data_IF_648814663845
#
_entry.id   IF_648814663845
#
_cell.length_a   1.000
_cell.length_b   1.000
_cell.length_c   1.000
_cell.angle_alpha   90.00
_cell.angle_beta   90.00
_cell.angle_gamma   90.00
#
_symmetry.space_group_name_H-M   'P 1'
#
loop_
_entity.id
_entity.type
_entity.pdbx_description
1 polymer ?
#
# COMPACT_ATOMS: atom_id res chain seq x y z
N UNK A 1 -4.64 -16.77 -54.49
CA UNK A 1 -3.75 -17.11 -53.08
C UNK A 1 -3.50 -15.43 -52.76
N UNK A 2 -4.51 -14.38 -51.74
CA UNK A 2 -3.40 -13.20 -51.30
C UNK A 2 -3.03 -13.35 -49.63
N UNK A 3 -1.98 -13.24 -49.71
CA UNK A 3 -0.86 -13.27 -48.82
C UNK A 3 -2.09 -12.43 -47.75
N UNK A 4 -2.48 -13.28 -46.28
CA UNK A 4 -2.49 -12.86 -45.21
C UNK A 4 -1.47 -12.13 -44.28
N UNK A 5 -1.56 -10.81 -43.99
CA UNK A 5 -1.03 -10.11 -43.65
C UNK A 5 -0.89 -10.34 -41.81
N UNK A 6 0.62 -10.23 -41.57
CA UNK A 6 0.50 -10.98 -40.07
C UNK A 6 0.45 -9.28 -39.26
N UNK A 7 -0.34 -9.25 -38.28
CA UNK A 7 -0.51 -8.20 -37.23
C UNK A 7 0.71 -8.13 -36.90
N UNK A 8 2.02 -6.82 -36.73
CA UNK A 8 2.58 -7.13 -35.73
C UNK A 8 2.44 -6.08 -34.86
N UNK A 9 2.57 -7.13 -33.54
CA UNK A 9 2.45 -6.72 -32.61
C UNK A 9 2.78 -5.17 -31.96
N UNK A 10 1.82 -4.42 -31.36
CA UNK A 10 2.93 -2.99 -31.37
C UNK A 10 4.04 -3.24 -30.26
N UNK A 11 5.07 -3.40 -30.84
CA UNK A 11 6.47 -2.95 -30.61
C UNK A 11 6.30 -1.36 -29.81
N UNK A 12 6.14 -0.90 -29.21
CA UNK A 12 5.91 0.42 -28.63
C UNK A 12 7.93 0.94 -28.90
N UNK A 13 7.30 1.98 -29.81
CA UNK A 13 8.61 2.65 -30.25
C UNK A 13 9.37 2.97 -28.63
N UNK A 14 10.85 2.88 -28.79
CA UNK A 14 11.57 3.39 -27.25
C UNK A 14 11.30 5.02 -27.20
N UNK A 15 11.19 5.83 -28.43
CA UNK A 15 11.11 6.90 -28.37
C UNK A 15 9.73 7.47 -27.75
N UNK A 16 9.05 6.72 -27.74
CA UNK A 16 7.58 6.74 -27.34
C UNK A 16 7.42 6.84 -26.13
N UNK A 17 8.04 6.01 -25.65
CA UNK A 17 8.25 5.79 -23.89
C UNK A 17 8.79 6.51 -23.22
N UNK A 18 9.75 7.38 -23.66
CA UNK A 18 10.66 8.48 -23.11
C UNK A 18 9.98 9.96 -22.98
N UNK A 19 9.14 9.93 -24.08
CA UNK A 19 8.66 11.16 -24.42
C UNK A 19 6.65 10.80 -23.50
N UNK A 20 6.60 10.26 -23.59
CA UNK A 20 5.22 9.53 -22.67
C UNK A 20 5.32 10.24 -21.05
N UNK A 21 5.69 10.36 -20.33
CA UNK A 21 5.43 11.08 -19.32
C UNK A 21 5.25 12.70 -19.26
N UNK A 22 6.21 13.19 -19.70
CA UNK A 22 6.35 14.60 -20.59
C UNK A 22 4.58 14.93 -20.82
N UNK A 23 4.27 14.08 -21.83
CA UNK A 23 3.08 14.05 -23.07
C UNK A 23 1.89 13.72 -21.21
N UNK A 24 1.78 13.57 -20.64
CA UNK A 24 0.84 13.26 -19.66
C UNK A 24 1.06 14.25 -18.75
N UNK A 25 2.19 14.45 -18.25
CA UNK A 25 2.19 15.88 -17.43
C UNK A 25 1.60 17.39 -18.24
N UNK A 26 1.65 17.39 -19.26
CA UNK A 26 1.32 18.59 -20.33
C UNK A 26 -0.35 18.46 -20.07
N UNK A 27 -0.70 17.52 -19.88
CA UNK A 27 -2.24 16.98 -20.63
C UNK A 27 -2.74 17.03 -18.65
N UNK A 28 -2.06 16.65 -18.12
CA UNK A 28 -2.59 17.14 -16.52
C UNK A 28 -2.57 18.35 -16.00
N UNK A 29 -1.39 19.23 -16.47
CA UNK A 29 -1.61 20.58 -16.02
C UNK A 29 -2.50 21.49 -16.81
N UNK A 30 -2.31 21.43 -18.18
CA UNK A 30 -3.86 21.41 -18.97
C UNK A 30 -5.60 21.35 -18.25
N UNK A 31 -5.48 19.97 -17.53
CA UNK A 31 -6.51 19.93 -17.36
C UNK A 31 -6.74 20.57 -15.63
N UNK A 32 -5.57 20.82 -14.54
CA UNK A 32 -5.73 21.61 -13.74
C UNK A 32 -5.81 23.02 -14.03
N UNK A 33 -5.46 23.44 -14.77
CA UNK A 33 -5.94 25.14 -15.44
C UNK A 33 -7.35 25.44 -15.42
N UNK A 34 -7.85 24.40 -16.51
CA UNK A 34 -9.25 24.53 -16.58
C UNK A 34 -10.02 24.05 -15.25
N UNK A 35 -9.92 23.18 -14.34
CA UNK A 35 -10.25 22.73 -13.36
C UNK A 35 -10.45 24.20 -12.20
N UNK A 36 -8.93 24.73 -11.93
CA UNK A 36 -8.93 25.98 -11.67
C UNK A 36 -9.41 26.96 -12.38
N UNK A 37 -9.62 26.96 -13.05
CA UNK A 37 -10.71 28.52 -13.77
C UNK A 37 -11.84 28.39 -13.60
N UNK A 38 -12.67 27.11 -13.36
CA UNK A 38 -13.99 26.73 -13.49
C UNK A 38 -14.19 26.89 -11.76
N UNK A 39 -13.37 27.16 -10.99
CA UNK A 39 -14.44 27.42 -9.63
C UNK A 39 -14.80 26.23 -9.28
N UNK A 40 -15.22 25.17 -9.27
CA UNK A 40 -15.89 23.66 -9.02
C UNK A 40 -15.67 23.88 -7.69
N UNK A 41 -16.80 23.81 -7.15
CA UNK A 41 -16.71 23.02 -5.20
C UNK A 41 -16.16 22.09 -5.38
N UNK A 42 -15.45 21.36 -5.09
CA UNK A 42 -14.68 20.17 -4.52
C UNK A 42 -14.28 19.74 -2.91
N UNK A 43 -14.50 18.69 -2.31
CA UNK A 43 -13.85 18.49 -1.49
C UNK A 43 -12.30 18.28 -1.43
N UNK A 44 -11.65 18.28 -2.45
CA UNK A 44 -10.12 18.53 -2.93
C UNK A 44 -10.00 19.72 -2.80
N UNK A 45 -8.89 20.28 -2.22
CA UNK A 45 -8.30 21.82 -2.99
C UNK A 45 -7.90 21.42 -4.32
N UNK A 46 -8.23 22.61 -4.52
CA UNK A 46 -8.39 22.93 -6.48
C UNK A 46 -6.55 23.38 -6.35
N UNK A 47 -5.38 22.19 -6.93
CA UNK A 47 -4.30 22.77 -7.25
C UNK A 47 -4.30 23.28 -8.28
N UNK A 48 -3.27 24.61 -7.24
CA UNK A 48 -2.90 25.93 -8.21
C UNK A 48 -1.74 25.60 -9.43
N UNK A 49 -2.30 25.71 -10.09
CA UNK A 49 -1.22 25.37 -11.84
C UNK A 49 -0.22 26.18 -12.13
N UNK A 50 1.13 25.87 -10.70
CA UNK A 50 2.62 26.19 -10.86
C UNK A 50 3.20 25.58 -11.56
N UNK A 51 4.24 25.77 -12.29
CA UNK A 51 5.60 25.22 -12.91
C UNK A 51 6.00 24.26 -11.50
N UNK A 52 6.12 24.45 -10.13
CA UNK A 52 6.40 23.62 -8.98
C UNK A 52 5.56 22.17 -9.15
N UNK A 53 4.38 22.42 -9.37
CA UNK A 53 2.99 21.52 -9.52
C UNK A 53 3.40 20.68 -10.65
N UNK A 54 3.65 21.46 -12.19
CA UNK A 54 3.77 20.55 -12.87
C UNK A 54 5.43 19.67 -13.01
N UNK A 55 6.26 19.97 -12.02
CA UNK A 55 7.77 19.52 -11.78
C UNK A 55 7.33 17.67 -10.65
N UNK A 56 6.57 18.07 -9.90
CA UNK A 56 6.26 17.26 -8.95
C UNK A 56 5.00 15.85 -9.64
N UNK A 57 4.33 16.47 -10.70
CA UNK A 57 3.20 15.32 -11.36
C UNK A 57 4.33 14.68 -12.46
N UNK A 58 5.04 15.43 -13.18
CA UNK A 58 6.56 14.64 -13.76
C UNK A 58 7.39 14.08 -13.37
N UNK A 59 7.44 14.23 -12.38
CA UNK A 59 8.27 13.44 -11.21
C UNK A 59 7.28 11.83 -11.03
N UNK A 60 6.45 12.34 -10.73
CA UNK A 60 5.68 10.84 -10.42
C UNK A 60 5.63 9.79 -11.99
N UNK A 61 5.03 10.88 -12.88
CA UNK A 61 5.04 10.49 -14.05
C UNK A 61 6.45 9.64 -14.46
N UNK A 62 7.18 10.04 -14.46
CA UNK A 62 8.72 9.25 -14.62
C UNK A 62 8.60 7.91 -13.44
N UNK A 63 8.70 8.07 -12.55
CA UNK A 63 8.17 7.03 -11.53
C UNK A 63 7.17 5.81 -11.97
N UNK A 64 6.28 6.43 -12.70
CA UNK A 64 5.16 5.44 -13.10
C UNK A 64 5.86 4.70 -14.38
N UNK A 65 6.68 5.45 -15.15
CA UNK A 65 7.07 5.10 -16.57
C UNK A 65 8.26 3.88 -15.95
N UNK A 66 8.87 3.99 -15.12
CA UNK A 66 10.00 2.97 -14.41
C UNK A 66 9.39 1.58 -14.11
N UNK A 67 8.33 1.54 -13.19
CA UNK A 67 7.45 0.84 -12.43
C UNK A 67 7.02 -0.07 -13.78
N UNK A 68 6.51 0.60 -15.01
CA UNK A 68 5.90 -0.19 -16.09
C UNK A 68 7.11 -1.04 -16.93
N UNK A 69 8.37 -0.13 -16.81
CA UNK A 69 9.23 -1.36 -17.59
C UNK A 69 9.75 -2.23 -16.79
N UNK A 70 9.78 -2.26 -15.53
CA UNK A 70 10.16 -3.43 -14.58
C UNK A 70 9.29 -4.32 -14.54
N UNK A 71 7.59 -3.90 -14.72
CA UNK A 71 6.77 -4.83 -14.78
C UNK A 71 5.93 -4.57 -15.76
N UNK A 72 6.13 -5.01 -17.06
CA UNK A 72 5.22 -4.82 -18.24
C UNK A 72 4.09 -5.73 -18.32
N UNK A 73 3.08 -4.98 -18.93
CA UNK A 73 1.49 -5.66 -18.79
C UNK A 73 1.81 -6.89 -19.42
N UNK A 74 1.23 -8.02 -19.10
CA UNK A 74 0.99 -9.77 -20.22
C UNK A 74 0.37 -9.10 -20.75
N UNK A 75 0.67 -9.93 -21.92
CA UNK A 75 -0.03 -10.24 -23.07
C UNK A 75 -1.17 -10.25 -23.01
N UNK A 76 -2.29 -9.86 -23.94
CA UNK A 76 -3.73 -10.33 -23.80
C UNK A 76 -4.10 -12.18 -24.29
N UNK A 77 -3.16 -12.71 -24.38
CA UNK A 77 -3.27 -14.00 -24.69
C UNK A 77 -3.20 -14.60 -23.40
N UNK A 78 -2.42 -13.96 -22.69
CA UNK A 78 -2.15 -15.10 -21.24
C UNK A 78 -3.05 -14.68 -20.23
N UNK A 79 -4.18 -13.62 -20.61
CA UNK A 79 -5.28 -13.57 -19.50
C UNK A 79 -6.28 -14.69 -19.15
N UNK A 80 -6.33 -15.34 -20.31
CA UNK A 80 -7.39 -16.77 -20.28
C UNK A 80 -7.12 -17.28 -18.60
N UNK A 81 -5.92 -17.85 -18.69
CA UNK A 81 -5.90 -18.35 -17.01
C UNK A 81 -6.10 -17.78 -16.08
N UNK A 82 -5.65 -16.31 -16.30
CA UNK A 82 -5.78 -15.23 -15.29
C UNK A 82 -7.71 -15.41 -14.90
N UNK A 83 -8.34 -14.90 -15.85
CA UNK A 83 -9.54 -15.23 -15.96
C UNK A 83 -10.24 -16.39 -15.01
N UNK A 84 -9.85 -17.24 -15.49
CA UNK A 84 -10.26 -18.09 -14.93
C UNK A 84 -9.57 -18.87 -13.39
N UNK A 85 -8.71 -18.03 -13.16
CA UNK A 85 -8.44 -18.01 -11.73
C UNK A 85 -9.17 -17.34 -11.14
N UNK A 86 -9.51 -15.95 -11.45
CA UNK A 86 -10.22 -15.33 -11.40
C UNK A 86 -11.52 -15.45 -10.61
N UNK A 87 -12.40 -16.65 -11.64
CA UNK A 87 -13.63 -16.57 -11.55
C UNK A 87 -13.69 -18.20 -10.69
N UNK A 88 -12.78 -18.76 -10.46
CA UNK A 88 -12.89 -19.96 -9.83
C UNK A 88 -12.87 -18.93 -7.83
N UNK A 89 -11.66 -17.98 -7.77
CA UNK A 89 -11.73 -17.32 -6.61
C UNK A 89 -12.96 -16.96 -5.83
N UNK A 90 -13.96 -16.09 -6.97
CA UNK A 90 -15.19 -15.67 -6.66
C UNK A 90 -15.57 -16.66 -6.46
N UNK A 91 -16.28 -18.04 -6.72
CA UNK A 91 -16.89 -19.22 -6.61
C UNK A 91 -16.31 -19.66 -5.14
N UNK A 92 -14.57 -19.74 -4.59
CA UNK A 92 -14.55 -20.29 -4.17
C UNK A 92 -14.59 -19.15 -2.27
N UNK A 93 -14.66 -18.04 -2.59
CA UNK A 93 -15.09 -16.83 -1.66
C UNK A 93 -16.41 -16.86 -1.24
N UNK A 94 -17.14 -16.83 -2.20
CA UNK A 94 -18.60 -16.92 -2.46
C UNK A 94 -19.30 -17.71 -1.12
N UNK A 95 -18.92 -18.96 -1.64
CA UNK A 95 -19.11 -19.90 -0.74
C UNK A 95 -19.11 -19.96 0.58
N UNK A 96 -17.66 -19.70 0.92
CA UNK A 96 -17.43 -19.00 2.33
C UNK A 96 -18.21 -17.74 2.78
N UNK A 97 -18.64 -17.27 1.89
CA UNK A 97 -19.01 -16.07 2.33
C UNK A 97 -18.07 -14.57 3.08
N UNK A 98 -17.13 -14.66 1.95
CA UNK A 98 -16.10 -13.65 2.41
C UNK A 98 -15.71 -12.73 1.65
N UNK A 99 -16.88 -12.77 0.18
CA UNK A 99 -17.32 -11.31 -0.74
C UNK A 99 -18.60 -11.05 0.23
N UNK A 100 -19.61 -11.80 0.91
CA UNK A 100 -20.22 -10.35 1.57
C UNK A 100 -19.82 -10.11 2.87
N UNK A 101 -18.71 -10.73 3.47
CA UNK A 101 -18.57 -10.23 4.91
C UNK A 101 -16.39 -10.15 4.81
N UNK A 102 -16.18 -8.92 4.29
CA UNK A 102 -14.95 -9.04 4.06
C UNK A 102 -13.83 -9.17 5.24
N UNK A 103 -14.59 -9.14 6.71
CA UNK A 103 -13.80 -8.86 7.33
C UNK A 103 -13.53 -10.69 8.05
N UNK A 104 -14.36 -11.98 7.52
CA UNK A 104 -14.16 -13.17 7.94
C UNK A 104 -13.08 -13.76 6.91
N UNK A 105 -12.61 -13.17 5.73
CA UNK A 105 -11.77 -13.16 5.08
C UNK A 105 -10.31 -13.24 5.66
N UNK A 106 -10.32 -12.09 6.44
CA UNK A 106 -8.70 -11.54 7.29
C UNK A 106 -8.96 -12.78 8.88
N UNK A 107 -8.94 -13.67 8.95
CA UNK A 107 -8.94 -14.56 9.68
C UNK A 107 -7.86 -14.00 11.11
N UNK A 108 -8.16 -14.36 12.70
CA UNK A 108 -6.89 -13.68 13.73
C UNK A 108 -5.67 -14.71 13.22
N UNK A 109 -4.79 -14.08 13.32
CA UNK A 109 -3.38 -14.92 13.67
C UNK A 109 -3.46 -15.44 14.54
N UNK A 110 -2.69 -16.83 15.02
CA UNK A 110 -2.00 -17.54 16.19
C UNK A 110 -1.44 -16.48 17.03
N UNK A 111 -0.92 -16.64 17.94
CA UNK A 111 -0.02 -15.52 18.89
C UNK A 111 1.31 -15.80 18.40
N UNK A 112 2.29 -14.82 18.58
CA UNK A 112 3.46 -14.80 17.99
C UNK A 112 4.22 -15.24 19.23
N UNK A 113 4.87 -16.39 19.54
CA UNK A 113 5.51 -16.70 20.72
C UNK A 113 7.36 -16.26 20.37
N UNK A 114 7.89 -16.65 19.53
CA UNK A 114 9.18 -16.28 19.01
C UNK A 114 9.46 -15.16 18.14
N UNK A 115 10.20 -14.41 18.81
CA UNK A 115 10.90 -12.92 18.09
C UNK A 115 12.35 -12.98 18.05
N UNK A 116 13.22 -13.45 16.76
CA UNK A 116 14.38 -13.41 17.00
C UNK A 116 14.97 -12.42 16.72
N UNK A 117 15.71 -11.25 17.55
CA UNK A 117 16.61 -9.78 17.70
C UNK A 117 17.70 -10.27 17.41
N UNK A 118 18.27 -9.46 16.48
CA UNK A 118 19.32 -9.25 16.52
C UNK A 118 20.29 -7.82 15.86
N UNK A 119 21.16 -7.56 16.87
CA UNK A 119 22.29 -6.07 16.37
C UNK A 119 22.30 -5.81 15.60
N UNK A 120 21.99 -4.90 14.98
CA UNK A 120 23.07 -4.41 13.64
C UNK A 120 22.91 -2.66 13.90
N UNK A 121 24.71 -2.25 13.65
CA UNK A 121 25.10 -0.72 13.57
C UNK A 121 25.34 -0.67 11.96
N UNK A 122 24.68 0.90 11.73
CA UNK A 122 24.99 1.14 10.47
C UNK A 122 25.24 2.99 10.13
N UNK A 123 26.41 3.12 9.75
CA UNK A 123 26.73 4.54 9.84
C UNK A 123 26.78 5.12 11.44
N UNK A 124 27.08 4.88 12.10
CA UNK A 124 26.98 4.75 13.77
C UNK A 124 26.02 4.98 14.40
N UNK A 125 24.56 4.56 13.09
CA UNK A 125 23.41 4.40 13.90
C UNK A 125 22.53 2.37 14.88
N UNK A 126 22.79 2.56 15.72
CA UNK A 126 22.10 1.21 16.37
C UNK A 126 20.91 0.73 15.88
N UNK A 127 20.42 -0.01 15.55
CA UNK A 127 19.03 -0.71 15.55
C UNK A 127 18.89 -2.01 15.63
N UNK A 128 18.19 -2.68 15.85
CA UNK A 128 17.78 -3.87 15.80
C UNK A 128 17.16 -4.37 14.42
N UNK A 129 17.16 -5.73 14.09
CA UNK A 129 16.54 -6.89 13.31
C UNK A 129 16.07 -7.68 13.66
N UNK A 130 14.74 -7.61 13.30
CA UNK A 130 13.77 -8.92 14.25
C UNK A 130 13.53 -9.94 12.92
N UNK A 131 13.17 -11.09 13.27
CA UNK A 131 12.70 -12.10 12.12
C UNK A 131 11.58 -13.30 13.00
N UNK A 132 10.70 -13.61 12.36
CA UNK A 132 9.91 -14.49 12.49
C UNK A 132 8.84 -15.32 11.59
N UNK A 133 8.37 -16.55 12.09
CA UNK A 133 7.74 -17.28 11.06
C UNK A 133 6.63 -16.58 10.75
N UNK A 134 6.06 -16.42 9.25
CA UNK A 134 4.62 -15.56 9.10
C UNK A 134 3.59 -16.44 9.92
N UNK A 135 4.10 -18.23 9.26
CA UNK A 135 2.99 -19.02 9.52
C UNK A 135 1.53 -18.59 9.09
N UNK A 136 1.47 -17.86 7.79
CA UNK A 136 0.25 -17.70 7.08
C UNK A 136 0.60 -18.60 6.00
N UNK A 137 -0.62 -19.57 5.74
CA UNK A 137 -1.21 -20.78 4.57
C UNK A 137 -2.30 -20.31 3.93
N UNK A 138 -2.85 -19.95 3.20
CA UNK A 138 -3.72 -20.31 2.26
C UNK A 138 -4.81 -21.51 2.38
N UNK A 139 -5.42 -21.50 2.48
CA UNK A 139 -6.90 -22.59 2.53
C UNK A 139 -5.91 -23.57 1.56
N UNK A 140 -7.02 -24.72 2.11
CA UNK A 140 -7.02 -25.92 1.17
C UNK A 140 -7.70 -25.33 0.01
N UNK A 141 -7.46 -25.65 -1.30
CA UNK A 141 -7.76 -25.51 -2.75
C UNK A 141 -8.61 -23.90 -2.95
N UNK A 142 -7.41 -22.79 -1.86
CA UNK A 142 -7.43 -21.75 -2.49
C UNK A 142 -6.77 -21.32 -3.75
N UNK A 143 -7.53 -20.31 -4.80
CA UNK A 143 -6.96 -20.35 -6.09
C UNK A 143 -5.69 -19.46 -5.55
N UNK A 144 -4.66 -19.67 -6.20
CA UNK A 144 -3.14 -19.01 -6.44
C UNK A 144 -2.39 -19.59 -4.95
N UNK A 145 -2.91 -20.48 -4.12
CA UNK A 145 -2.69 -20.83 -2.85
C UNK A 145 -1.12 -21.21 -3.17
N UNK A 146 -1.36 -23.05 -3.97
CA UNK A 146 -0.58 -23.52 -4.19
C UNK A 146 0.60 -22.67 -5.04
N UNK A 147 1.21 -21.56 -5.68
CA UNK A 147 1.84 -20.87 -5.97
C UNK A 147 2.24 -19.96 -5.05
N UNK A 148 1.58 -19.51 -4.45
CA UNK A 148 2.06 -18.49 -3.25
C UNK A 148 3.23 -19.14 -2.45
N UNK A 149 2.85 -20.57 -2.16
CA UNK A 149 3.69 -21.27 -0.98
C UNK A 149 4.87 -21.52 -1.45
N UNK A 150 5.12 -21.21 -2.89
CA UNK A 150 6.60 -21.47 -3.53
C UNK A 150 6.95 -20.29 -3.39
N UNK A 151 6.88 -19.01 -3.21
CA UNK A 151 7.20 -18.23 -2.72
C UNK A 151 8.07 -17.77 -1.63
N UNK A 152 9.00 -18.60 -1.35
CA UNK A 152 9.85 -19.44 -0.12
C UNK A 152 10.09 -18.15 1.08
N UNK A 153 10.58 -16.86 0.52
CA UNK A 153 10.86 -15.14 1.16
C UNK A 153 10.00 -15.28 1.77
N UNK A 154 8.49 -15.30 1.75
CA UNK A 154 7.47 -15.05 2.16
C UNK A 154 7.29 -15.33 3.70
N UNK A 155 7.52 -16.96 3.44
CA UNK A 155 8.06 -17.86 5.06
C UNK A 155 8.37 -17.42 6.57
N UNK A 156 9.27 -16.10 6.10
CA UNK A 156 10.07 -15.30 7.42
C UNK A 156 9.72 -14.08 6.65
N UNK A 157 9.05 -13.55 8.45
CA UNK A 157 8.51 -11.90 7.80
C UNK A 157 10.09 -11.39 9.07
N UNK A 158 10.45 -10.35 7.97
CA UNK A 158 12.18 -9.68 8.45
C UNK A 158 11.30 -8.41 9.04
N UNK A 159 11.78 -7.40 9.59
CA UNK A 159 11.63 -6.08 10.30
C UNK A 159 12.35 -4.99 10.74
N UNK A 160 12.65 -4.06 11.27
CA UNK A 160 13.50 -3.04 11.80
C UNK A 160 12.88 -2.51 13.07
N UNK A 161 13.86 -2.55 14.12
CA UNK A 161 13.29 -2.11 15.56
C UNK A 161 14.08 -1.30 15.88
N UNK A 162 13.18 -0.26 16.82
CA UNK A 162 14.17 0.79 17.83
C UNK A 162 13.03 0.63 18.87
N UNK A 163 13.66 -0.04 19.99
CA UNK A 163 13.15 -0.44 21.25
C UNK A 163 13.67 0.67 21.94
N UNK A 164 13.33 1.30 23.54
CA UNK A 164 14.27 1.53 24.59
C UNK A 164 13.95 0.37 25.42
N UNK A 165 14.59 0.06 26.76
CA UNK A 165 14.31 -1.03 27.94
C UNK A 165 13.25 -0.81 28.53
N UNK A 166 12.61 -0.08 29.02
CA UNK A 166 11.87 0.43 29.57
C UNK A 166 10.23 0.58 28.56
N UNK A 167 9.41 0.07 29.11
CA UNK A 167 7.95 -0.29 28.46
C UNK A 167 7.91 1.90 27.58
N UNK A 168 7.27 1.70 26.69
CA UNK A 168 7.04 3.01 26.14
C UNK A 168 5.72 2.61 24.56
N UNK A 169 5.16 3.82 24.20
CA UNK A 169 4.16 3.45 23.48
C UNK A 169 4.77 2.64 22.03
N UNK A 170 4.10 2.23 21.06
CA UNK A 170 4.96 1.24 19.98
C UNK A 170 4.38 2.33 18.46
N UNK A 171 4.62 2.85 17.70
CA UNK A 171 4.52 2.77 16.34
C UNK A 171 4.78 2.17 15.01
N UNK A 172 3.85 1.38 14.42
CA UNK A 172 4.00 0.09 14.05
C UNK A 172 3.81 0.94 12.16
N UNK A 173 5.03 0.91 11.93
CA UNK A 173 5.04 1.85 10.41
C UNK A 173 5.24 0.93 9.50
N UNK A 174 4.18 0.96 8.70
CA UNK A 174 3.87 0.55 7.33
C UNK A 174 4.60 0.76 6.04
N UNK A 175 5.46 0.37 5.49
CA UNK A 175 6.10 0.63 4.22
C UNK A 175 5.18 0.58 2.93
N UNK A 176 5.53 1.20 2.09
CA UNK A 176 5.06 1.68 0.89
C UNK A 176 5.66 0.45 -0.47
N UNK A 177 5.38 0.26 -1.38
CA UNK A 177 5.93 -0.12 -2.47
C UNK A 177 7.37 0.11 -2.76
N UNK A 178 8.64 -0.89 -3.53
CA UNK A 178 9.35 -0.69 -3.29
C UNK A 178 10.51 -0.53 -2.60
N UNK A 179 10.26 -0.29 -1.10
CA UNK A 179 10.70 -0.10 -0.02
C UNK A 179 10.93 -1.62 0.46
N UNK A 180 10.96 -1.72 1.88
CA UNK A 180 11.30 -2.52 2.82
C UNK A 180 13.05 -3.11 2.83
N UNK A 181 13.99 -1.96 2.84
CA UNK A 181 15.47 -1.79 3.25
C UNK A 181 15.60 -0.47 4.83
N UNK A 182 16.32 -0.80 5.09
CA UNK A 182 16.50 -0.66 6.33
C UNK A 182 16.89 1.47 6.10
N UNK A 183 17.74 1.80 5.60
CA UNK A 183 18.14 2.90 5.17
C UNK A 183 17.10 3.39 4.23
N UNK A 184 16.19 3.00 3.79
CA UNK A 184 15.12 4.03 3.14
C UNK A 184 13.95 3.98 4.34
N UNK A 185 13.83 2.93 4.92
CA UNK A 185 12.54 3.08 6.14
C UNK A 185 12.81 3.57 6.78
N UNK A 186 13.89 3.41 7.69
CA UNK A 186 14.12 4.25 8.85
C UNK A 186 13.77 5.76 8.70
N UNK A 187 14.49 6.31 7.70
CA UNK A 187 14.62 7.64 6.95
C UNK A 187 13.65 7.99 6.71
N UNK A 188 12.77 7.42 6.06
CA UNK A 188 11.66 7.94 5.42
C UNK A 188 10.43 7.97 6.43
N UNK A 189 10.08 6.92 7.45
CA UNK A 189 9.48 7.42 8.82
C UNK A 189 10.31 7.83 9.89
N UNK A 190 11.37 8.80 9.55
CA UNK A 190 12.18 9.89 10.57
C UNK A 190 12.12 8.92 12.19
N UNK A 191 12.42 7.60 11.30
CA UNK A 191 12.34 6.46 12.61
C UNK A 191 12.91 6.74 14.10
N UNK A 192 14.39 7.32 13.98
CA UNK A 192 15.24 8.03 15.11
C UNK A 192 14.89 9.10 15.66
N UNK A 193 13.76 9.75 14.90
CA UNK A 193 13.89 11.11 15.52
C UNK A 193 12.15 10.85 16.15
N UNK A 194 11.20 10.03 15.69
CA UNK A 194 10.08 9.66 16.36
C UNK A 194 10.70 8.46 17.69
N UNK A 195 11.54 7.90 17.82
CA UNK A 195 12.32 7.10 18.65
C UNK A 195 12.94 8.23 19.79
N UNK A 196 14.18 8.97 19.54
CA UNK A 196 14.56 9.45 20.57
C UNK A 196 14.02 10.57 20.78
N UNK A 197 13.07 11.68 20.37
CA UNK A 197 12.18 12.80 20.37
C UNK A 197 10.63 13.05 20.98
N UNK A 198 10.47 11.84 20.61
CA UNK A 198 9.13 11.16 20.96
C UNK A 198 9.03 9.95 21.65
N UNK A 199 10.09 9.80 22.36
CA UNK A 199 10.24 8.38 23.22
C UNK A 199 9.51 7.40 22.98
N UNK A 200 9.41 6.55 21.44
CA UNK A 200 8.93 5.91 20.65
C UNK A 200 9.21 4.63 20.51
N UNK A 201 8.77 3.09 21.02
CA UNK A 201 9.83 2.12 20.53
C UNK A 201 8.54 2.14 18.56
N UNK A 202 9.67 2.26 18.09
CA UNK A 202 9.46 1.96 16.54
C UNK A 202 9.69 0.97 15.91
N UNK A 203 8.37 -0.19 15.10
CA UNK A 203 9.14 -1.21 14.29
C UNK A 203 8.60 -1.01 12.94
N UNK A 204 8.92 -1.45 12.01
CA UNK A 204 9.01 -1.77 10.46
C UNK A 204 8.66 -2.86 9.76
N UNK A 205 8.24 -3.72 9.98
CA UNK A 205 7.75 -5.35 9.28
C UNK A 205 7.96 -4.99 7.91
N UNK A 206 8.95 -5.48 6.68
CA UNK A 206 8.80 -5.77 5.81
C UNK A 206 7.71 -6.84 5.09
N UNK A 207 7.24 -6.28 4.16
CA UNK A 207 6.16 -7.07 3.65
C UNK A 207 6.36 -8.13 2.37
N UNK A 208 5.64 -9.02 2.58
CA UNK A 208 5.30 -9.70 1.31
C UNK A 208 6.11 -9.78 0.40
N UNK A 209 7.17 -10.44 -0.37
CA UNK A 209 7.76 -9.86 -1.66
C UNK A 209 8.78 -8.97 -1.84
N UNK A 210 8.87 -8.14 -0.76
CA UNK A 210 9.65 -6.65 -0.60
C UNK A 210 10.77 -7.36 0.15
N UNK A 211 12.13 -6.33 -0.18
CA UNK A 211 13.53 -6.36 0.35
C UNK A 211 13.99 -7.85 0.39
N UNK A 212 13.88 -8.70 1.71
CA UNK A 212 14.58 -9.64 1.77
C UNK A 212 13.65 -10.87 1.15
N UNK A 213 12.32 -10.50 1.53
CA UNK A 213 11.25 -11.00 1.36
C UNK A 213 10.65 -11.70 -0.02
N UNK A 214 11.55 -10.86 -1.29
CA UNK A 214 11.55 -11.01 -2.80
C UNK A 214 12.53 -11.68 -3.21
N UNK A 215 13.12 -12.90 -2.24
CA UNK A 215 13.85 -13.95 -2.74
C UNK A 215 13.06 -15.17 -3.07
N UNK A 216 13.26 -15.97 -4.01
CA UNK A 216 12.71 -16.74 -4.79
C UNK A 216 10.88 -16.56 -5.60
N UNK A 217 10.76 -15.19 -5.92
CA UNK A 217 10.01 -14.66 -6.31
C UNK A 217 10.48 -14.53 -7.57
N UNK A 218 9.68 -15.23 -8.78
CA UNK A 218 10.44 -15.01 -10.15
C UNK A 218 10.30 -13.68 -10.79
N UNK A 219 11.46 -13.42 -12.08
CA UNK A 219 11.20 -12.20 -12.16
C UNK A 219 9.77 -11.81 -12.94
N UNK A 220 9.07 -10.93 -12.71
CA UNK A 220 8.44 -9.88 -13.62
C UNK A 220 6.64 -10.07 -12.81
N UNK A 221 7.15 -11.35 -11.66
CA UNK A 221 6.21 -11.51 -10.37
C UNK A 221 6.46 -10.73 -9.34
N UNK A 222 5.68 -9.53 -8.88
CA UNK A 222 5.96 -9.05 -8.36
C UNK A 222 4.47 -8.07 -7.50
N UNK A 223 4.33 -7.40 -6.53
CA UNK A 223 3.07 -6.96 -5.98
C UNK A 223 3.37 -5.74 -6.48
N UNK A 224 2.25 -4.70 -7.44
CA UNK A 224 0.99 -5.26 -7.25
C UNK A 224 1.59 -5.61 -9.05
N UNK A 225 1.05 -7.10 -9.46
CA UNK A 225 1.00 -7.56 -10.30
C UNK A 225 0.15 -7.45 -11.77
N UNK A 226 -0.04 -8.34 -12.58
CA UNK A 226 -0.78 -9.21 -13.32
C UNK A 226 -1.96 -10.03 -12.98
N UNK A 227 -1.72 -11.05 -11.71
CA UNK A 227 -2.21 -11.82 -11.09
C UNK A 227 -2.45 -11.72 -9.67
N UNK A 228 -4.02 -11.42 -10.33
CA UNK A 228 -4.85 -10.59 -9.28
C UNK A 228 -5.22 -11.56 -7.79
N UNK A 229 -4.70 -13.10 -7.97
CA UNK A 229 -4.90 -13.61 -6.51
C UNK A 229 -3.34 -13.70 -6.03
N UNK A 230 -1.95 -13.66 -6.48
CA UNK A 230 -0.87 -13.54 -5.74
C UNK A 230 -1.39 -11.84 -4.99
N UNK A 231 -1.91 -10.72 -5.48
CA UNK A 231 -2.51 -9.37 -5.09
C UNK A 231 -3.49 -9.88 -3.78
N UNK A 232 -4.46 -10.88 -3.58
CA UNK A 232 -5.37 -11.43 -2.75
C UNK A 232 -4.59 -11.48 -1.46
N UNK A 233 -3.44 -12.84 -1.83
CA UNK A 233 -2.35 -13.41 -1.10
C UNK A 233 -1.60 -12.72 -0.60
N UNK A 234 -0.86 -11.32 -0.84
CA UNK A 234 -0.38 -10.41 -0.87
C UNK A 234 -1.06 -9.67 0.33
N UNK A 235 -2.36 -8.90 0.17
CA UNK A 235 -3.18 -8.50 0.82
C UNK A 235 -3.33 -9.25 2.30
N UNK A 236 -3.62 -10.36 2.47
CA UNK A 236 -4.10 -11.38 3.46
C UNK A 236 -2.84 -11.60 4.31
N UNK A 237 -1.75 -12.25 3.36
CA UNK A 237 -0.64 -12.52 4.37
C UNK A 237 0.06 -11.00 5.08
N UNK A 238 -0.07 -9.95 4.33
CA UNK A 238 0.62 -8.66 4.80
C UNK A 238 -0.29 -8.11 6.28
N UNK A 239 -1.67 -8.41 5.87
CA UNK A 239 -2.17 -7.50 7.52
C UNK A 239 -2.31 -8.94 8.80
N UNK A 240 -2.16 -9.90 7.80
CA UNK A 240 -1.95 -11.62 8.94
C UNK A 240 -0.47 -11.25 9.76
N UNK A 241 0.35 -10.80 8.99
CA UNK A 241 2.18 -10.38 9.58
C UNK A 241 2.35 -9.32 10.03
N UNK A 242 1.28 -7.82 9.97
CA UNK A 242 1.29 -6.94 10.75
C UNK A 242 0.56 -6.94 12.48
N UNK A 243 -0.99 -8.07 12.09
CA UNK A 243 -1.55 -8.20 12.72
C UNK A 243 -0.76 -9.63 14.25
N UNK A 244 0.51 -10.34 14.29
CA UNK A 244 0.88 -11.00 14.41
C UNK A 244 2.14 -10.26 15.41
N UNK A 245 2.23 -9.75 14.64
CA UNK A 245 3.19 -8.46 15.16
C UNK A 245 2.46 -7.84 16.47
N UNK A 246 1.45 -7.19 16.38
CA UNK A 246 0.76 -6.27 17.03
C UNK A 246 0.34 -7.28 18.59
N UNK A 247 0.11 -8.82 18.24
CA UNK A 247 -0.03 -9.46 18.95
C UNK A 247 0.97 -9.89 20.28
N UNK A 248 2.42 -9.80 19.61
CA UNK A 248 3.89 -9.71 20.01
C UNK A 248 3.57 -8.79 21.17
N UNK A 249 3.62 -7.11 20.26
CA UNK A 249 3.76 -6.43 21.46
C UNK A 249 2.85 -6.15 22.46
N UNK A 250 1.20 -6.45 22.70
CA UNK A 250 0.75 -6.63 23.49
C UNK A 250 0.98 -7.71 24.42
N UNK A 251 1.34 -8.71 24.11
CA UNK A 251 1.98 -10.01 25.01
C UNK A 251 3.12 -9.17 25.37
N UNK A 252 3.96 -8.87 25.18
CA UNK A 252 5.28 -8.38 25.89
C UNK A 252 5.34 -6.84 26.82
N UNK A 253 4.66 -6.25 25.79
CA UNK A 253 4.15 -4.76 27.03
C UNK A 253 2.40 -4.45 27.13
N UNK A 254 1.83 -5.39 27.67
CA UNK A 254 0.35 -4.92 27.78
C UNK A 254 -0.57 -3.67 27.96
N UNK A 255 0.27 -2.78 28.71
CA UNK A 255 0.14 -1.79 29.10
C UNK A 255 0.20 -0.73 27.93
N UNK A 256 1.35 -1.13 27.10
CA UNK A 256 1.65 0.01 25.82
C UNK A 256 0.71 0.18 25.20
N UNK A 257 0.62 1.37 24.54
CA UNK A 257 -0.32 2.17 23.69
C UNK A 257 0.13 1.95 21.97
N UNK A 258 -0.13 1.34 20.78
CA UNK A 258 -0.09 1.14 20.05
C UNK A 258 -0.65 2.37 18.98
N UNK A 259 -0.13 2.41 18.24
CA UNK A 259 -0.24 3.37 16.84
C UNK A 259 0.00 2.97 15.09
N UNK A 260 -0.72 2.87 14.02
CA UNK A 260 -0.10 2.83 12.95
C UNK A 260 0.36 4.27 12.18
N UNK A 261 1.25 4.19 11.27
CA UNK A 261 1.72 4.87 10.84
C UNK A 261 1.92 4.09 9.21
N UNK A 262 0.95 4.29 8.32
CA UNK A 262 1.48 3.54 6.96
C UNK A 262 1.59 4.74 6.02
N UNK A 263 2.22 4.48 5.13
CA UNK A 263 2.60 4.67 3.49
C UNK A 263 2.37 4.36 2.25
N UNK A 264 1.39 4.99 1.52
CA UNK A 264 0.85 4.53 0.07
C UNK A 264 0.43 2.95 0.16
N UNK A 265 0.74 2.18 -0.27
CA UNK A 265 0.77 0.71 -0.01
C UNK A 265 0.41 0.36 1.60
N UNK A 266 1.71 0.51 2.07
CA UNK A 266 1.19 0.82 3.36
C UNK A 266 0.55 1.45 4.29
N UNK A 267 0.06 2.74 3.82
CA UNK A 267 -1.17 2.94 3.96
C UNK A 267 -2.54 2.03 4.09
N UNK A 268 -2.63 1.68 2.84
CA UNK A 268 -4.00 0.73 2.43
C UNK A 268 -3.39 -1.21 3.83
N UNK A 269 -2.71 -1.47 4.42
CA UNK A 269 -2.42 -2.74 4.87
C UNK A 269 -2.81 -2.01 6.01
N UNK A 270 -2.26 -1.16 6.96
CA UNK A 270 -2.43 0.28 7.77
C UNK A 270 -4.36 0.14 7.48
N UNK A 271 -4.94 0.84 6.73
CA UNK A 271 -6.38 1.06 6.96
C UNK A 271 -7.21 -0.52 6.91
N UNK A 272 -6.32 -1.21 6.47
CA UNK A 272 -7.09 -3.08 6.92
C UNK A 272 -6.73 -3.18 8.09
N UNK A 273 -5.61 -3.14 8.68
CA UNK A 273 -5.31 -3.29 10.03
C UNK A 273 -6.41 -2.83 11.44
N UNK A 274 -6.27 -1.35 10.98
CA UNK A 274 -7.12 -0.29 11.61
C UNK A 274 -8.46 -0.70 11.61
N UNK A 275 -9.14 -1.47 10.77
CA UNK A 275 -10.35 -2.05 10.64
C UNK A 275 -10.95 -3.34 11.14
N UNK A 276 -9.80 -3.74 11.67
CA UNK A 276 -9.69 -5.67 12.52
C UNK A 276 -9.19 -5.94 13.67
N UNK A 277 -8.37 -4.31 14.29
CA UNK A 277 -8.04 -4.76 15.02
C UNK A 277 -8.33 -3.47 16.18
N UNK A 278 -9.01 -3.98 17.52
CA UNK A 278 -8.93 -3.27 18.54
C UNK A 278 -8.11 -2.51 19.38
N UNK A 279 -8.27 -1.68 19.98
CA UNK A 279 -7.41 -0.99 20.66
C UNK A 279 -6.48 -0.65 20.77
N UNK A 280 -6.30 -0.03 18.97
CA UNK A 280 -4.90 0.93 18.67
C UNK A 280 -5.78 2.46 19.03
N UNK A 281 -4.78 3.33 19.37
CA UNK A 281 -4.79 4.31 19.75
C UNK A 281 -4.76 5.35 18.32
N UNK A 282 -4.22 5.58 17.16
CA UNK A 282 -4.11 6.13 15.86
C UNK A 282 -3.68 5.05 14.63
N UNK A 283 -4.12 5.50 13.76
CA UNK A 283 -3.63 4.95 12.51
C UNK A 283 -3.45 6.64 11.61
N UNK A 284 -2.35 6.59 11.05
CA UNK A 284 -1.79 7.36 10.71
C UNK A 284 -1.37 7.51 8.82
N UNK A 285 -2.34 8.00 8.00
CA UNK A 285 -2.24 7.30 6.69
C UNK A 285 -1.81 8.34 5.59
N UNK A 286 -0.38 7.91 4.99
CA UNK A 286 -0.53 8.90 4.19
C UNK A 286 -0.22 8.39 2.31
N UNK A 287 -0.89 9.00 1.77
CA UNK A 287 -1.19 9.07 0.52
C UNK A 287 -1.71 7.54 0.36
N UNK A 288 -2.76 7.16 1.08
CA UNK A 288 -3.05 5.69 0.98
C UNK A 288 -3.84 4.73 -0.57
N UNK A 289 -3.48 3.76 -0.44
CA UNK A 289 -4.53 3.30 -1.68
C UNK A 289 -5.50 2.47 -1.36
N UNK A 290 -6.72 2.55 -1.56
CA UNK A 290 -7.82 2.31 -1.01
C UNK A 290 -8.65 1.33 -1.96
N UNK A 291 -8.39 1.23 -2.87
CA UNK A 291 -9.09 0.65 -4.04
C UNK A 291 -7.77 -0.12 -5.03
N UNK A 292 -7.78 -1.09 -5.04
CA UNK A 292 -6.36 -1.84 -5.91
C UNK A 292 -6.54 -2.09 -6.73
N UNK A 293 -7.75 -2.44 -7.31
CA UNK A 293 -8.17 -3.15 -8.57
C UNK A 293 -8.21 -1.98 -9.37
N UNK A 294 -9.13 -1.06 -9.22
CA UNK A 294 -9.20 0.61 -9.46
C UNK A 294 -7.85 1.40 -9.65
N UNK A 295 -6.78 1.28 -8.98
CA UNK A 295 -5.59 1.99 -9.25
C UNK A 295 -5.00 0.89 -10.24
N UNK A 296 -5.22 -0.29 -9.87
CA UNK A 296 -4.10 -0.45 -11.12
C UNK A 296 -4.83 -0.96 -12.38
N UNK A 297 -6.42 -0.83 -12.95
CA UNK A 297 -7.07 -0.80 -14.07
C UNK A 297 -6.68 1.14 -14.90
N UNK A 298 -6.73 1.80 -13.77
CA UNK A 298 -6.04 2.84 -14.24
C UNK A 298 -4.87 3.17 -14.77
N UNK A 299 -3.79 2.62 -13.88
CA UNK A 299 -2.37 2.56 -14.63
C UNK A 299 -2.36 1.55 -15.73
N UNK A 300 -2.78 0.46 -16.17
CA UNK A 300 -2.89 0.17 -16.80
C UNK A 300 -3.38 0.24 -18.33
N UNK A 301 -4.35 1.28 -18.25
CA UNK A 301 -5.24 2.27 -18.81
C UNK A 301 -5.43 1.54 -20.43
N UNK A 302 -6.07 0.56 -20.19
CA UNK A 302 -7.01 -0.59 -21.45
C UNK A 302 -8.20 0.29 -21.73
N UNK A 303 -7.96 0.70 -23.30
CA UNK A 303 -8.50 0.78 -23.91
C UNK A 303 -10.40 -0.06 -23.68
N UNK A 304 -11.64 0.34 -24.08
CA UNK A 304 -12.75 -0.09 -23.92
C UNK A 304 -13.34 -1.63 -24.26
N UNK A 305 -12.57 -1.37 -25.40
CA UNK A 305 -12.56 -2.73 -26.60
C UNK A 305 -11.19 -3.72 -25.84
N UNK A 306 -10.59 -3.59 -24.67
CA UNK A 306 -8.99 -4.56 -24.60
C UNK A 306 -9.39 -5.33 -23.84
N UNK A 307 -9.47 -6.86 -23.94
CA UNK A 307 -10.50 -7.76 -23.41
C UNK A 307 -9.85 -7.98 -22.03
N UNK A 308 -8.94 -7.78 -21.94
CA UNK A 308 -8.15 -7.30 -20.08
C UNK A 308 -8.94 -6.06 -19.23
N UNK A 309 -9.35 -5.97 -19.87
CA UNK A 309 -10.44 -4.99 -19.14
C UNK A 309 -11.42 -5.79 -18.43
N UNK A 310 -12.01 -6.92 -19.32
CA UNK A 310 -12.81 -7.39 -18.50
C UNK A 310 -12.48 -8.61 -17.55
N UNK A 311 -10.89 -8.79 -17.61
CA UNK A 311 -10.95 -9.81 -16.19
C UNK A 311 -10.67 -8.86 -14.92
N UNK A 312 -9.78 -7.22 -15.42
CA UNK A 312 -10.07 -6.23 -13.96
C UNK A 312 -11.82 -6.03 -13.46
N UNK A 313 -12.52 -6.27 -14.31
CA UNK A 313 -14.07 -6.18 -14.20
C UNK A 313 -14.69 -7.32 -13.26
N UNK A 314 -14.00 -8.53 -13.73
CA UNK A 314 -14.49 -9.85 -13.14
C UNK A 314 -14.03 -10.07 -11.69
N UNK A 315 -12.37 -9.18 -11.52
CA UNK A 315 -12.08 -9.39 -10.22
C UNK A 315 -12.47 -8.27 -9.37
N UNK A 316 -13.14 -7.20 -9.78
CA UNK A 316 -13.84 -6.20 -9.09
C UNK A 316 -14.12 -6.75 -7.19
N UNK A 317 -15.13 -7.68 -7.33
CA UNK A 317 -15.47 -8.36 -5.86
C UNK A 317 -14.39 -8.69 -5.26
N UNK A 318 -12.93 -8.93 -5.85
CA UNK A 318 -11.90 -9.89 -5.21
C UNK A 318 -10.92 -8.30 -4.66
N UNK A 319 -11.23 -7.22 -5.43
CA UNK A 319 -10.34 -5.92 -4.48
C UNK A 319 -11.41 -5.66 -3.88
N UNK A 320 -12.79 -5.79 -3.72
CA UNK A 320 -13.46 -5.25 -2.60
C UNK A 320 -13.57 -5.89 -1.50
N UNK A 321 -13.56 -7.36 -1.68
CA UNK A 321 -13.14 -8.09 -0.42
C UNK A 321 -11.85 -7.64 -0.02
N UNK A 322 -11.18 -7.15 -0.47
CA UNK A 322 -9.65 -6.84 0.01
C UNK A 322 -9.24 -5.70 0.57
N UNK A 323 -10.62 -4.73 0.13
CA UNK A 323 -10.36 -3.14 0.09
C UNK A 323 -10.89 -2.32 1.94
N UNK A 324 -9.97 -1.85 2.46
CA UNK A 324 -10.29 -0.58 3.66
C UNK A 324 -11.76 -0.36 3.78
N UNK A 325 -12.18 -0.24 1.89
CA UNK A 325 -13.69 0.58 1.86
C UNK A 325 -14.87 -0.17 2.06
N UNK A 326 -14.38 -1.79 2.83
CA UNK A 326 -15.30 -2.76 2.62
C UNK A 326 -15.65 -2.96 4.51
N UNK A 327 -14.49 -2.09 5.24
CA UNK A 327 -14.47 -2.48 6.51
C UNK A 327 -14.65 -0.89 7.09
N UNK A 328 -15.44 -1.34 8.31
CA UNK A 328 -15.74 0.10 9.00
C UNK A 328 -14.45 0.61 9.85
N UNK A 329 -13.42 1.04 10.11
CA UNK A 329 -12.56 1.52 11.21
C UNK A 329 -12.95 1.71 12.32
N UNK A 330 -12.04 0.75 13.27
CA UNK A 330 -12.09 0.41 14.69
C UNK A 330 -11.33 1.14 15.95
N UNK A 331 -10.62 2.03 15.01
CA UNK A 331 -9.72 3.45 15.72
C UNK A 331 -10.39 4.44 15.53
N UNK A 332 -10.62 5.06 17.26
CA UNK A 332 -11.27 5.71 17.30
C UNK A 332 -11.25 7.20 16.26
N UNK A 333 -12.35 8.14 16.30
CA UNK A 333 -12.07 8.73 15.53
C UNK A 333 -10.96 10.08 15.58
N UNK A 334 -10.56 10.27 16.87
CA UNK A 334 -9.91 11.62 16.94
C UNK A 334 -8.45 10.61 17.11
N UNK A 335 -8.68 9.28 16.63
CA UNK A 335 -7.20 8.66 16.37
C UNK A 335 -7.14 8.71 14.77
N UNK A 336 -7.76 9.04 13.86
CA UNK A 336 -7.71 8.78 12.48
C UNK A 336 -6.96 10.07 11.62
N UNK A 337 -5.88 9.48 11.32
CA UNK A 337 -5.40 10.69 10.10
C UNK A 337 -4.83 10.61 9.34
N UNK A 338 -5.19 11.56 8.13
CA UNK A 338 -4.83 11.02 6.51
C UNK A 338 -4.12 12.25 5.60
N UNK A 339 -3.31 12.01 5.28
CA UNK A 339 -2.69 13.15 4.48
C UNK A 339 -2.35 13.00 2.64
N UNK A 340 -2.56 13.54 1.81
CA UNK A 340 -2.92 13.36 0.47
C UNK A 340 -2.06 14.75 -0.23
N UNK A 341 -1.74 13.89 -1.33
CA UNK A 341 -0.91 15.14 -2.32
C UNK A 341 -1.97 15.50 -3.26
N UNK A 342 -2.09 16.79 -3.78
CA UNK A 342 -3.37 16.97 -4.91
C UNK A 342 -2.96 17.23 -5.67
N UNK A 343 -1.44 16.65 -6.20
CA UNK A 343 -0.85 16.65 -7.50
C UNK A 343 -0.64 15.09 -7.97
N UNK A 344 -1.22 13.96 -6.97
CA UNK A 344 -0.63 12.41 -6.55
C UNK A 344 -0.76 12.21 -8.44
N UNK A 345 0.24 11.38 -9.08
CA UNK A 345 -0.34 10.51 -10.00
C UNK A 345 -0.23 9.17 -9.72
N UNK A 346 0.45 8.63 -8.61
CA UNK A 346 0.67 7.04 -8.53
C UNK A 346 -0.15 6.75 -7.58
N UNK A 347 -0.80 7.16 -6.59
CA UNK A 347 -2.54 6.97 -5.68
C UNK A 347 -2.98 7.93 -5.80
N UNK A 348 -3.92 8.57 -7.32
CA UNK A 348 -5.18 9.35 -7.39
C UNK A 348 -5.99 9.94 -6.23
N UNK A 349 -5.85 11.20 -5.73
CA UNK A 349 -6.26 11.75 -4.57
C UNK A 349 -7.63 11.66 -4.82
N UNK A 350 -8.59 11.69 -5.81
CA UNK A 350 -9.71 11.39 -5.38
C UNK A 350 -10.19 10.08 -5.83
N UNK A 351 -9.97 9.47 -6.27
CA UNK A 351 -10.21 8.21 -6.39
C UNK A 351 -9.60 6.89 -5.35
N UNK A 352 -8.71 7.69 -4.81
CA UNK A 352 -7.96 6.52 -3.66
C UNK A 352 -8.36 7.51 -2.11
N UNK A 353 -7.70 8.16 -1.58
CA UNK A 353 -7.54 9.49 -0.35
C UNK A 353 -8.41 9.63 -0.19
N UNK A 354 -9.58 10.47 -1.10
CA UNK A 354 -10.60 11.08 -0.89
C UNK A 354 -11.52 10.20 -0.86
N UNK A 355 -11.99 9.18 -1.15
CA UNK A 355 -12.51 7.96 -0.91
C UNK A 355 -12.68 7.24 0.42
N UNK A 356 -11.14 7.43 0.92
CA UNK A 356 -10.51 6.62 2.23
C UNK A 356 -11.45 7.24 3.16
N UNK A 357 -10.89 8.76 3.10
CA UNK A 357 -11.21 10.09 3.71
C UNK A 357 -12.76 10.13 3.93
N UNK A 358 -13.76 9.85 3.39
CA UNK A 358 -14.80 9.95 3.32
C UNK A 358 -15.50 9.08 3.87
N UNK A 359 -15.25 7.62 3.77
CA UNK A 359 -15.44 6.75 4.11
C UNK A 359 -14.93 6.28 5.78
N UNK A 360 -14.00 7.22 6.26
CA UNK A 360 -13.70 6.95 7.39
C UNK A 360 -14.36 8.05 7.99
N UNK A 361 -14.86 8.75 7.75
CA UNK A 361 -15.87 9.76 8.72
C UNK A 361 -15.21 11.26 8.79
N UNK A 362 -14.94 11.65 7.54
CA UNK A 362 -13.74 12.46 7.43
C UNK A 362 -12.98 12.92 8.26
N UNK A 363 -11.62 12.36 8.94
CA UNK A 363 -10.86 12.52 10.03
C UNK A 363 -10.13 13.47 9.61
N UNK A 364 -9.34 14.28 10.21
CA UNK A 364 -8.42 15.25 10.35
C UNK A 364 -7.45 15.17 9.04
N UNK A 365 -7.44 15.55 8.01
CA UNK A 365 -6.83 15.73 6.82
C UNK A 365 -5.51 16.84 6.22
N UNK A 366 -4.65 16.19 5.65
CA UNK A 366 -3.36 17.34 5.47
C UNK A 366 -4.10 16.97 3.94
N UNK A 367 -4.23 18.32 3.08
CA UNK A 367 -3.76 17.92 1.76
C UNK A 367 -2.61 19.08 0.90
N UNK A 368 -0.88 18.44 0.76
CA UNK A 368 -0.29 19.03 0.48
C UNK A 368 -0.19 19.63 -0.99
N UNK A 369 0.75 20.68 -1.66
CA UNK A 369 0.71 20.93 -2.83
C UNK A 369 1.76 20.01 -3.40
N UNK A 370 1.70 18.86 -3.94
CA UNK A 370 2.62 18.15 -4.08
C UNK A 370 2.24 16.67 -4.98
N UNK A 371 2.93 15.90 -5.76
CA UNK A 371 2.60 14.87 -5.88
C UNK A 371 3.03 13.46 -4.77
N UNK A 372 2.81 12.03 -5.33
CA UNK A 372 3.10 11.25 -4.34
C UNK A 372 4.16 11.44 -3.73
N UNK A 373 5.44 11.26 -3.90
CA UNK A 373 6.70 11.81 -2.58
C UNK A 373 6.67 12.86 -2.57
N UNK A 374 5.82 14.26 -2.54
CA UNK A 374 5.69 15.14 -1.78
C UNK A 374 5.66 14.87 -0.51
N UNK A 375 5.37 14.15 0.38
CA UNK A 375 5.00 14.25 1.87
C UNK A 375 6.46 14.20 3.05
N UNK A 376 7.64 14.38 2.30
CA UNK A 376 8.54 14.88 2.95
C UNK A 376 8.78 16.20 3.29
N UNK A 377 7.84 16.92 2.42
CA UNK A 377 7.83 18.42 3.20
C UNK A 377 7.22 18.65 4.37
N UNK A 378 7.87 19.49 5.04
CA UNK A 378 7.86 20.35 6.85
C UNK A 378 6.46 20.23 7.11
N UNK A 379 5.61 20.69 6.51
CA UNK A 379 4.04 20.44 7.01
C UNK A 379 3.09 19.23 6.87
N UNK A 380 3.87 18.48 5.91
CA UNK A 380 3.20 17.17 6.22
C UNK A 380 3.97 16.19 7.39
N UNK A 381 5.41 16.78 8.05
CA UNK A 381 5.98 16.31 8.82
C UNK A 381 5.74 16.62 10.19
N UNK A 382 5.27 18.22 10.02
CA UNK A 382 4.56 18.63 11.34
C UNK A 382 3.09 18.16 11.55
N UNK A 383 2.58 17.37 10.31
CA UNK A 383 1.38 16.85 10.80
C UNK A 383 1.24 15.49 11.82
N UNK A 384 1.88 15.05 11.19
CA UNK A 384 2.48 13.28 11.62
C UNK A 384 2.96 13.35 13.13
N UNK A 385 3.81 14.28 13.57
CA UNK A 385 4.38 15.21 14.96
C UNK A 385 2.97 15.29 15.61
N UNK A 386 1.81 16.20 15.12
CA UNK A 386 0.43 17.06 15.48
C UNK A 386 -0.46 15.23 16.12
N UNK A 387 -0.03 14.95 15.36
CA UNK A 387 -1.13 13.43 15.44
C UNK A 387 -0.62 12.32 15.96
N UNK A 388 0.63 12.32 16.52
CA UNK A 388 0.87 11.64 17.29
C UNK A 388 0.74 12.14 18.77
N UNK A 389 0.93 13.24 18.97
CA UNK A 389 0.50 13.95 19.96
C UNK A 389 -0.99 14.02 20.46
N UNK A 390 -1.78 14.44 19.37
CA UNK A 390 -3.47 14.58 19.58
C UNK A 390 -3.90 13.28 19.72
N UNK A 391 -3.42 11.97 19.21
CA UNK A 391 -4.02 10.99 19.49
C UNK A 391 -3.83 10.31 20.67
N UNK A 392 -3.44 10.93 21.59
CA UNK A 392 -2.87 10.23 22.94
C UNK A 392 -2.07 9.02 22.80
N UNK A 393 -0.93 8.71 21.58
CA UNK A 393 -0.18 7.77 21.91
C UNK A 393 0.47 7.71 22.91
N UNK A 394 0.93 8.60 23.05
CA UNK A 394 1.67 9.74 24.36
C UNK A 394 1.38 9.54 26.01
N UNK A 395 0.61 9.47 26.19
CA UNK A 395 -0.35 9.71 27.51
C UNK A 395 0.20 8.01 27.71
N UNK A 396 0.27 8.03 29.16
CA UNK A 396 0.44 6.99 29.99
C UNK A 396 -0.66 6.36 30.99
#
# INVERSE_FOLDING_TARGET
MRPTAVSIGNVTDPLSNIFRPFAKTGRYYAGAWRHYRSRQESALPVARPTLRLATHALRDEIVLSGLRTQRPLTGADAYGPIEREVAAALEFYGERGYLANPAAFFAPPPPLTELTMLPVTHRRRSYRRFLFDSGYTPAEGEPGGERWTTYTGNATVYGLMLRHPEPRPWLVCVHGLEMGRAGVDLTLFRAWHLHRDFGLNVVVPVHPMHGPRSRGVPKGKAFPGDDVMDDVHFAAQAVWDVRRLLRWIRATEPASAIGLNGLSMGGYISALVASLEDGLKCAILGVPVADLVSLLGRHAGFGPDDPRRRTMELAAPLGAMTSPLSLQPRVPPQGRFIYGGVADRLVHPREQVERLWEHWGRPEIIWYSGGHTGFFGKPVQQFIDAAIVQSGLLQK
#
